data_IF_181537614614
#
_entry.id   IF_181537614614
#
_cell.length_a   1.000
_cell.length_b   1.000
_cell.length_c   1.000
_cell.angle_alpha   90.00
_cell.angle_beta   90.00
_cell.angle_gamma   90.00
#
_symmetry.space_group_name_H-M   'P 1'
#
loop_
_entity.id
_entity.type
_entity.pdbx_description
1 polymer ?
#
# COMPACT_ATOMS: atom_id res chain seq x y z
N UNK A 1 18.23 -19.49 -4.71
CA UNK A 1 16.68 -18.86 -4.90
C UNK A 1 15.51 -19.12 -3.45
N UNK A 2 15.73 -20.91 -3.43
CA UNK A 2 15.04 -20.65 -2.33
C UNK A 2 14.87 -19.75 -0.92
N UNK A 3 15.93 -19.24 -0.27
CA UNK A 3 16.33 -18.55 0.45
C UNK A 3 15.72 -17.18 0.20
N UNK A 4 15.95 -16.91 -0.99
CA UNK A 4 15.55 -15.43 -1.25
C UNK A 4 14.08 -15.18 -1.10
N UNK A 5 13.20 -16.42 -1.68
CA UNK A 5 11.63 -15.84 -1.77
C UNK A 5 11.08 -16.40 0.05
N UNK A 6 11.76 -17.39 0.62
CA UNK A 6 11.26 -17.31 2.16
C UNK A 6 11.67 -15.90 2.81
N UNK A 7 13.20 -15.87 2.19
CA UNK A 7 12.91 -14.15 2.54
C UNK A 7 12.48 -13.16 2.42
N UNK A 8 11.54 -12.99 1.49
CA UNK A 8 10.84 -12.00 0.91
C UNK A 8 9.36 -11.96 1.70
N UNK A 9 9.34 -13.60 1.98
CA UNK A 9 7.62 -13.72 2.61
C UNK A 9 7.98 -13.58 4.06
N UNK A 10 8.51 -13.93 5.11
CA UNK A 10 8.99 -13.91 6.28
C UNK A 10 9.31 -12.56 6.38
N UNK A 11 9.53 -11.35 5.68
CA UNK A 11 9.52 -9.85 6.02
C UNK A 11 8.91 -9.02 4.99
N UNK A 12 7.63 -9.72 4.50
CA UNK A 12 6.15 -8.68 4.32
C UNK A 12 5.57 -8.11 5.04
N UNK A 13 5.63 -8.79 6.35
CA UNK A 13 4.04 -8.41 7.50
C UNK A 13 4.42 -7.43 8.12
N UNK A 14 3.19 -6.37 8.45
CA UNK A 14 3.11 -5.01 9.48
C UNK A 14 3.87 -5.21 10.80
N UNK A 15 2.87 -6.14 11.57
CA UNK A 15 3.16 -6.24 12.74
C UNK A 15 4.39 -7.39 13.14
N UNK A 16 4.88 -8.18 12.53
CA UNK A 16 6.60 -8.49 12.54
C UNK A 16 7.32 -7.30 12.57
N UNK A 17 6.96 -6.43 11.84
CA UNK A 17 8.07 -4.80 11.59
C UNK A 17 9.26 -5.36 10.69
N UNK A 18 8.21 -5.97 9.54
CA UNK A 18 9.03 -6.72 8.25
C UNK A 18 9.65 -5.54 7.39
N UNK A 19 11.11 -5.85 7.11
CA UNK A 19 11.88 -5.43 6.05
C UNK A 19 12.42 -5.81 4.65
N UNK A 20 13.03 -4.62 4.07
CA UNK A 20 13.46 -5.45 2.82
C UNK A 20 14.68 -5.79 2.98
N UNK A 21 15.37 -7.22 2.77
CA UNK A 21 16.19 -7.58 2.87
C UNK A 21 16.92 -8.14 2.00
N UNK A 22 16.21 -7.94 0.70
CA UNK A 22 16.79 -8.01 -1.00
C UNK A 22 15.83 -7.29 -1.92
N UNK A 23 16.37 -7.02 -3.01
CA UNK A 23 15.07 -7.11 -4.34
C UNK A 23 13.49 -7.41 -4.20
N UNK A 24 13.64 -9.10 -4.16
CA UNK A 24 12.40 -9.67 -4.33
C UNK A 24 11.66 -9.12 -3.01
N UNK A 25 11.76 -8.95 -1.70
CA UNK A 25 11.56 -8.30 -0.73
C UNK A 25 10.73 -7.18 -0.37
N UNK A 26 11.70 -6.34 -1.30
CA UNK A 26 11.09 -4.79 -1.38
C UNK A 26 9.74 -5.00 -2.60
N UNK A 27 9.87 -5.95 -4.15
CA UNK A 27 9.48 -5.85 -4.77
C UNK A 27 7.87 -6.20 -4.16
N UNK A 28 7.88 -7.20 -3.17
CA UNK A 28 6.53 -7.74 -2.61
C UNK A 28 5.74 -6.96 -1.50
N UNK A 29 7.04 -6.41 -1.07
CA UNK A 29 6.22 -5.28 0.06
C UNK A 29 5.52 -4.38 -0.64
N UNK A 30 5.82 -4.05 -1.92
CA UNK A 30 5.15 -3.00 -2.55
C UNK A 30 4.10 -3.56 -3.14
N UNK A 31 3.81 -4.49 -3.63
CA UNK A 31 2.87 -5.01 -4.96
C UNK A 31 1.80 -5.58 -3.36
N UNK A 32 2.02 -6.13 -2.08
CA UNK A 32 1.24 -6.59 -1.38
C UNK A 32 0.36 -5.27 -0.68
N UNK A 33 1.73 -4.39 -0.24
CA UNK A 33 1.33 -2.75 0.38
C UNK A 33 0.39 -1.84 0.14
N UNK A 34 0.25 -2.07 -1.69
CA UNK A 34 -0.36 -1.28 -2.50
C UNK A 34 -1.75 -2.27 -2.80
N UNK A 35 -1.95 -3.03 -2.63
CA UNK A 35 -3.26 -3.75 -2.77
C UNK A 35 -4.14 -3.51 -2.07
N UNK A 36 -5.01 -2.43 -2.06
CA UNK A 36 -5.78 -1.71 -1.41
C UNK A 36 -7.00 -1.17 -2.33
N UNK A 37 -8.19 -1.85 -2.61
CA UNK A 37 -9.52 -1.84 -3.37
C UNK A 37 -10.99 -2.04 -2.84
N UNK A 38 -11.40 -1.48 -3.25
CA UNK A 38 -13.21 -2.23 -2.78
C UNK A 38 -13.38 -3.74 -2.85
N UNK A 39 -12.89 -4.14 -3.95
CA UNK A 39 -13.23 -5.72 -4.06
C UNK A 39 -12.41 -6.61 -2.76
N UNK A 40 -11.45 -5.72 -2.27
CA UNK A 40 -10.64 -6.89 -1.00
C UNK A 40 -12.24 -6.67 -0.34
N UNK A 41 -12.96 -6.07 0.23
CA UNK A 41 -14.23 -6.39 0.81
C UNK A 41 -15.63 -6.96 0.79
N UNK A 42 -15.66 -8.12 1.00
CA UNK A 42 -16.68 -9.15 0.70
C UNK A 42 -17.76 -9.36 1.42
N UNK A 43 -17.99 -8.19 2.27
CA UNK A 43 -19.23 -8.06 3.26
C UNK A 43 -19.73 -6.56 2.39
N UNK A 44 -20.90 -7.22 2.83
CA UNK A 44 -22.11 -6.65 1.91
C UNK A 44 -22.80 -5.84 2.30
N UNK A 45 -23.05 -5.76 3.82
CA UNK A 45 -23.33 -4.55 4.53
C UNK A 45 -22.43 -3.64 5.38
N UNK A 46 -22.81 -2.33 4.72
CA UNK A 46 -21.64 -1.43 5.32
C UNK A 46 -21.84 -1.65 7.18
N UNK A 47 -22.97 -2.10 7.80
CA UNK A 47 -23.36 -2.17 9.25
C UNK A 47 -22.55 -3.06 9.65
N UNK A 48 -21.36 -3.89 8.53
CA UNK A 48 -21.14 -5.24 9.31
C UNK A 48 -19.32 -4.64 9.00
N UNK A 49 -18.84 -3.86 8.61
CA UNK A 49 -17.63 -2.76 8.37
C UNK A 49 -16.80 -2.67 9.16
N UNK A 50 -15.37 -3.70 9.48
CA UNK A 50 -14.41 -3.17 9.97
C UNK A 50 -13.97 -1.64 9.62
N UNK A 51 -13.23 -0.88 10.21
CA UNK A 51 -12.42 0.56 10.05
C UNK A 51 -11.83 -0.36 8.80
N UNK A 52 -11.01 -1.45 8.87
CA UNK A 52 -10.13 -1.98 7.72
C UNK A 52 -10.96 -1.98 6.43
N UNK A 53 -12.62 -2.54 6.53
CA UNK A 53 -13.28 -2.87 5.35
C UNK A 53 -13.65 -1.29 4.89
N UNK A 54 -14.36 -0.73 5.72
CA UNK A 54 -14.89 0.98 5.65
C UNK A 54 -13.27 1.77 4.46
N UNK A 55 -12.38 1.29 4.90
CA UNK A 55 -11.35 2.61 4.22
C UNK A 55 -10.64 1.48 3.17
N UNK A 56 -11.07 0.28 2.84
CA UNK A 56 -11.06 -0.47 1.67
C UNK A 56 -11.77 -0.27 0.73
N UNK A 57 -13.17 0.05 1.26
CA UNK A 57 -14.32 -0.48 0.35
C UNK A 57 -14.16 1.38 -0.21
N UNK A 58 -13.66 2.58 0.74
CA UNK A 58 -13.92 3.82 -0.08
C UNK A 58 -13.09 3.63 -1.07
N UNK A 59 -11.80 3.03 -1.39
CA UNK A 59 -11.05 3.11 -2.53
C UNK A 59 -11.69 2.55 -3.89
N UNK A 60 -12.42 3.46 -4.46
CA UNK A 60 -12.38 3.06 -6.10
C UNK A 60 -11.54 3.17 -7.00
N UNK A 61 -10.80 3.24 -6.92
CA UNK A 61 -9.56 3.26 -7.68
C UNK A 61 -8.06 3.08 -7.31
N UNK A 62 -7.12 2.22 -7.13
CA UNK A 62 -5.76 2.08 -6.72
C UNK A 62 -5.04 1.58 -7.95
N UNK A 63 -3.59 2.14 -8.56
CA UNK A 63 -2.73 1.94 -9.03
C UNK A 63 -1.64 2.18 -8.41
N UNK A 64 -0.36 1.41 -8.91
CA UNK A 64 1.05 1.44 -8.61
C UNK A 64 1.78 1.43 -9.94
N UNK A 65 2.25 2.61 -9.76
CA UNK A 65 3.02 3.41 -11.16
C UNK A 65 4.70 3.62 -10.84
N UNK A 66 5.39 2.60 -11.76
CA UNK A 66 6.91 2.77 -11.68
C UNK A 66 7.28 3.74 -12.90
N UNK A 67 7.69 4.52 -12.35
CA UNK A 67 8.84 6.05 -13.68
C UNK A 67 10.39 5.18 -13.56
N UNK A 68 10.90 4.46 -14.13
CA UNK A 68 12.20 4.25 -14.19
C UNK A 68 13.14 5.21 -14.26
N UNK A 69 13.14 6.11 -15.55
CA UNK A 69 13.39 7.64 -15.46
C UNK A 69 13.56 8.38 -14.53
N UNK A 70 12.89 8.72 -13.51
CA UNK A 70 12.82 9.46 -12.20
C UNK A 70 12.71 8.30 -11.27
N UNK A 71 13.39 7.70 -11.47
CA UNK A 71 13.29 6.42 -10.85
C UNK A 71 12.41 6.57 -9.18
N UNK A 72 10.95 6.56 -9.79
CA UNK A 72 10.16 6.84 -8.83
C UNK A 72 8.73 5.77 -9.06
N UNK A 73 8.28 5.13 -7.88
CA UNK A 73 7.28 4.26 -7.36
C UNK A 73 6.21 5.29 -7.11
N UNK A 74 4.88 5.66 -7.98
CA UNK A 74 4.28 5.92 -7.37
C UNK A 74 2.79 5.42 -7.13
N UNK A 75 1.97 5.14 -5.65
CA UNK A 75 0.70 5.06 -5.12
C UNK A 75 0.13 6.08 -5.84
N UNK A 76 -0.78 5.78 -6.60
CA UNK A 76 -2.16 6.53 -6.99
C UNK A 76 -3.56 6.01 -6.57
N UNK A 77 -4.09 6.38 -5.40
CA UNK A 77 -5.75 5.99 -4.75
C UNK A 77 -6.77 6.92 -5.34
N UNK A 78 -8.02 6.37 -5.53
CA UNK A 78 -9.05 7.39 -5.36
C UNK A 78 -10.24 6.79 -4.49
N UNK A 79 -10.55 7.36 -3.69
CA UNK A 79 -10.80 7.71 -2.66
C UNK A 79 -12.33 8.48 -2.55
N UNK A 80 -13.74 7.46 -2.20
CA UNK A 80 -14.83 8.05 -1.85
C UNK A 80 -15.03 9.01 -0.79
N UNK A 81 -14.59 10.01 -0.57
CA UNK A 81 -15.12 10.80 0.55
C UNK A 81 -16.05 10.65 1.17
N UNK A 82 -17.59 10.42 0.73
CA UNK A 82 -18.97 10.05 1.07
C UNK A 82 -18.87 9.00 2.19
N UNK A 83 -17.51 7.85 1.85
CA UNK A 83 -17.76 6.45 2.36
C UNK A 83 -16.55 6.73 4.21
N UNK A 84 -14.93 7.41 3.89
CA UNK A 84 -14.43 7.66 4.33
C UNK A 84 -13.60 8.76 4.11
N UNK A 85 -12.84 9.91 4.96
CA UNK A 85 -12.22 10.98 5.05
C UNK A 85 -10.64 10.32 4.67
N UNK A 86 -10.12 11.11 4.22
CA UNK A 86 -8.83 11.07 3.32
C UNK A 86 -8.06 10.62 4.73
N UNK A 87 -8.17 11.52 6.05
CA UNK A 87 -7.62 11.16 7.37
C UNK A 87 -7.75 9.68 8.13
N UNK A 88 -9.07 9.49 7.68
CA UNK A 88 -9.47 8.38 8.27
C UNK A 88 -8.62 6.88 7.50
N UNK A 89 -8.38 6.74 6.65
CA UNK A 89 -7.47 6.65 5.72
C UNK A 89 -5.98 6.04 6.00
N UNK A 90 -5.52 7.11 6.30
CA UNK A 90 -4.12 7.12 6.70
C UNK A 90 -4.37 6.68 8.04
N UNK A 91 -5.28 7.00 8.86
CA UNK A 91 -4.91 6.47 10.33
C UNK A 91 -4.99 4.75 10.21
N UNK A 92 -5.48 4.22 9.47
CA UNK A 92 -5.58 2.97 9.31
C UNK A 92 -4.33 2.05 8.58
N UNK A 93 -4.04 3.12 7.42
CA UNK A 93 -3.18 2.69 6.02
C UNK A 93 -1.58 3.09 6.59
N UNK A 94 -1.10 4.18 7.81
CA UNK A 94 -0.19 4.12 7.06
C UNK A 94 0.97 3.36 7.03
N UNK A 95 1.19 3.12 8.00
CA UNK A 95 2.22 1.68 8.55
C UNK A 95 2.44 0.92 7.14
N UNK A 96 1.36 0.78 6.37
CA UNK A 96 1.23 0.00 4.69
C UNK A 96 2.36 1.18 3.84
N UNK A 97 2.08 2.53 4.11
CA UNK A 97 2.35 3.38 3.40
C UNK A 97 3.89 3.97 3.58
N UNK A 98 4.39 3.88 4.83
CA UNK A 98 5.62 3.84 4.90
C UNK A 98 6.94 2.86 5.12
N UNK A 99 5.73 1.55 5.07
CA UNK A 99 6.41 0.36 4.58
C UNK A 99 7.11 0.14 2.73
N UNK A 100 5.98 0.62 2.08
CA UNK A 100 6.04 0.79 0.89
C UNK A 100 6.81 1.94 0.10
N UNK A 101 7.41 3.05 1.43
CA UNK A 101 7.95 4.43 0.91
C UNK A 101 9.38 3.23 0.92
N UNK A 102 10.33 2.61 2.48
CA UNK A 102 11.18 1.92 2.61
C UNK A 102 11.82 1.03 1.57
N UNK A 103 10.50 0.32 1.27
CA UNK A 103 10.90 -0.77 0.02
C UNK A 103 11.14 -0.03 -0.90
N UNK A 104 10.90 0.97 -1.82
CA UNK A 104 11.39 1.82 -3.06
C UNK A 104 12.49 2.41 -2.63
N UNK A 105 12.76 2.91 -1.14
CA UNK A 105 13.94 3.21 -1.36
C UNK A 105 15.40 1.76 -1.09
N UNK A 106 14.87 1.02 -0.54
CA UNK A 106 15.72 -0.22 -0.83
C UNK A 106 16.20 -0.26 -2.06
N UNK A 107 15.09 -0.36 -3.22
CA UNK A 107 15.45 -0.20 -4.91
C UNK A 107 16.03 0.52 -5.40
N UNK A 108 16.28 2.06 -4.22
CA UNK A 108 16.79 2.72 -5.13
C UNK A 108 16.08 3.92 -5.63
N UNK A 109 14.94 3.53 -5.38
CA UNK A 109 13.75 4.33 -5.84
C UNK A 109 13.17 5.68 -4.69
N UNK A 110 12.42 6.85 -5.07
CA UNK A 110 11.38 7.36 -4.54
C UNK A 110 10.22 7.06 -4.37
N UNK A 111 9.18 6.86 -2.69
CA UNK A 111 7.77 6.66 -3.15
C UNK A 111 7.16 8.05 -3.30
N UNK A 112 6.27 8.14 -4.04
CA UNK A 112 4.81 9.25 -4.26
C UNK A 112 3.34 8.40 -3.78
N UNK A 113 3.27 9.46 -2.81
CA UNK A 113 1.71 8.95 -2.47
C UNK A 113 0.68 10.01 -3.10
N UNK A 114 0.17 9.59 -4.06
CA UNK A 114 -1.31 10.41 -4.28
C UNK A 114 -2.40 10.10 -3.80
N UNK A 115 -3.61 10.90 -3.33
CA UNK A 115 -5.33 10.13 -3.12
C UNK A 115 -5.53 11.17 -3.74
N UNK A 116 -6.73 10.99 -4.34
CA UNK A 116 -7.63 12.08 -5.20
C UNK A 116 -6.77 13.02 -6.13
N UNK A 117 -5.71 12.70 -6.21
CA UNK A 117 -4.98 13.76 -7.76
C UNK A 117 -4.25 14.68 -6.21
N UNK A 118 -4.14 14.85 -5.22
CA UNK A 118 -3.31 15.22 -3.83
C UNK A 118 -1.86 14.77 -3.56
N UNK A 119 -0.71 15.04 -3.98
CA UNK A 119 0.27 14.54 -3.17
C UNK A 119 0.35 14.93 -2.02
N UNK A 120 0.86 13.89 -1.63
CA UNK A 120 1.05 13.95 0.38
C UNK A 120 2.29 13.31 0.91
N UNK A 121 2.98 12.29 -0.08
CA UNK A 121 4.21 11.84 0.15
C UNK A 121 5.38 12.20 -1.39
#
# INVERSE_FOLDING_TARGET
EIATIMGAIGNHEEQAQGKSINNVAAALILADKSDVHRSRVRKTEMSAFTPRDRVNYAVTGSRLVVMPEEKTIRMEIDIDNEVCSVMEYFEIFLTKMLMSRRAAEYLGCRFELLINNNRLL
#
